data_IF_688126478280
#
_entry.id   IF_688126478280
#
_cell.length_a   1.000
_cell.length_b   1.000
_cell.length_c   1.000
_cell.angle_alpha   90.00
_cell.angle_beta   90.00
_cell.angle_gamma   90.00
#
_symmetry.space_group_name_H-M   'P 1'
#
loop_
_entity.id
_entity.type
_entity.pdbx_description
1 polymer ?
#
# COMPACT_ATOMS: atom_id res chain seq x y z
N UNK A 1 -3.13 -5.09 12.01
CA UNK A 1 -4.23 -6.20 11.93
C UNK A 1 -3.43 -6.96 11.18
N UNK A 2 -2.89 -6.79 10.62
CA UNK A 2 -1.69 -7.53 9.19
C UNK A 2 -0.53 -8.14 9.78
N UNK A 3 -0.20 -8.58 11.03
CA UNK A 3 1.55 -8.55 11.19
C UNK A 3 2.19 -9.80 10.74
N UNK A 4 0.48 -11.12 10.75
CA UNK A 4 1.14 -12.40 11.11
C UNK A 4 1.05 -12.77 9.40
N UNK A 5 1.25 -12.16 8.11
CA UNK A 5 1.93 -12.42 7.03
C UNK A 5 3.44 -12.93 6.98
N UNK A 6 3.49 -14.69 6.86
CA UNK A 6 4.56 -15.30 6.12
C UNK A 6 5.38 -13.93 5.40
N UNK A 7 6.38 -13.21 5.29
CA UNK A 7 6.88 -12.37 3.85
C UNK A 7 8.07 -13.38 3.72
N UNK A 8 8.25 -14.13 2.76
CA UNK A 8 9.45 -14.54 2.54
C UNK A 8 10.67 -14.11 2.49
N UNK A 9 11.07 -12.66 2.83
CA UNK A 9 11.82 -11.48 2.42
C UNK A 9 12.06 -10.81 3.78
N UNK A 10 12.97 -10.49 4.35
CA UNK A 10 13.31 -9.79 5.40
C UNK A 10 13.62 -8.34 5.11
N UNK A 11 12.48 -7.52 5.52
CA UNK A 11 12.53 -6.09 5.05
C UNK A 11 13.21 -5.56 5.87
N UNK A 12 13.84 -4.67 5.33
CA UNK A 12 14.70 -3.63 5.90
C UNK A 12 13.87 -2.29 6.19
N UNK A 13 13.33 -1.75 7.08
CA UNK A 13 12.98 -0.61 8.03
C UNK A 13 13.71 0.61 7.92
N UNK A 14 14.70 -0.03 8.08
CA UNK A 14 15.97 1.31 7.96
C UNK A 14 16.36 1.62 6.61
N UNK A 15 16.01 1.44 5.80
CA UNK A 15 16.48 1.17 4.36
C UNK A 15 16.24 2.96 4.01
N UNK A 16 17.23 3.14 3.02
CA UNK A 16 17.04 4.82 2.36
C UNK A 16 15.95 5.36 1.72
N UNK A 17 15.33 4.30 0.97
CA UNK A 17 14.45 4.87 -0.29
C UNK A 17 13.07 3.74 0.00
N UNK A 18 11.94 4.72 0.49
CA UNK A 18 11.05 4.08 1.05
C UNK A 18 9.68 4.22 0.04
N UNK A 19 9.22 3.12 -0.62
CA UNK A 19 8.48 2.87 -1.62
C UNK A 19 7.25 2.35 -0.78
N UNK A 20 5.97 3.12 -1.35
CA UNK A 20 4.94 2.31 -1.09
C UNK A 20 4.24 1.82 -2.93
N UNK A 21 4.06 0.52 -2.66
CA UNK A 21 2.88 -0.07 -3.60
C UNK A 21 1.45 -0.05 -3.52
N UNK A 22 0.40 0.74 -4.34
CA UNK A 22 -0.84 1.12 -4.23
C UNK A 22 -1.44 0.37 -5.15
N UNK A 23 -2.25 -0.46 -4.26
CA UNK A 23 -2.82 -1.44 -4.77
C UNK A 23 -4.64 -0.77 -4.74
N UNK A 24 -5.32 -0.54 -6.02
CA UNK A 24 -6.33 0.56 -5.54
C UNK A 24 -7.79 -0.40 -5.45
N UNK A 25 -7.52 -1.40 -4.39
CA UNK A 25 -8.55 -2.88 -3.95
C UNK A 25 -8.58 -2.57 -2.47
N UNK A 26 -9.29 -3.21 -2.38
CA UNK A 26 -9.28 -3.65 -1.03
C UNK A 26 -8.50 -4.85 -0.54
N UNK A 27 -7.67 -4.51 0.72
CA UNK A 27 -6.59 -5.62 1.04
C UNK A 27 -6.94 -7.05 0.63
N UNK A 28 -8.49 -7.56 0.55
CA UNK A 28 -8.93 -8.65 0.66
C UNK A 28 -8.28 -9.43 -0.87
N UNK A 29 -8.73 -8.84 -1.69
CA UNK A 29 -8.58 -8.71 -2.87
C UNK A 29 -7.01 -8.27 -3.54
N UNK A 30 -6.26 -7.76 -2.96
CA UNK A 30 -4.74 -7.17 -3.10
C UNK A 30 -4.30 -8.69 -3.09
N UNK A 31 -4.65 -9.69 -1.90
CA UNK A 31 -3.55 -10.64 -1.17
C UNK A 31 -3.94 -11.48 -2.40
N UNK A 32 -4.93 -11.92 -3.29
CA UNK A 32 -4.88 -12.78 -4.52
C UNK A 32 -4.65 -12.44 -5.74
N UNK A 33 -3.15 -11.25 -5.36
CA UNK A 33 -3.04 -10.44 -6.85
C UNK A 33 -1.30 -10.93 -6.70
N UNK A 34 -0.96 -12.09 -7.57
CA UNK A 34 0.18 -12.67 -7.38
C UNK A 34 2.04 -11.39 -8.07
N UNK A 35 1.00 -10.81 -8.80
CA UNK A 35 1.49 -9.28 -9.37
C UNK A 35 2.01 -8.87 -8.40
N UNK A 36 1.41 -8.45 -7.50
CA UNK A 36 1.34 -8.11 -6.32
C UNK A 36 2.47 -8.10 -5.55
N UNK A 37 2.27 -8.97 -5.01
CA UNK A 37 3.37 -10.22 -3.93
C UNK A 37 4.76 -9.86 -5.21
N UNK A 38 5.01 -10.30 -5.96
CA UNK A 38 5.98 -10.52 -6.89
C UNK A 38 6.86 -9.22 -6.52
N UNK A 39 5.96 -7.89 -6.96
CA UNK A 39 7.04 -6.77 -7.30
C UNK A 39 7.03 -6.13 -5.72
N UNK A 40 5.99 -6.48 -4.99
CA UNK A 40 6.67 -6.18 -3.22
C UNK A 40 7.77 -6.81 -2.86
N UNK A 41 8.02 -8.10 -3.19
CA UNK A 41 9.05 -9.07 -2.98
C UNK A 41 10.57 -8.58 -3.72
N UNK A 42 10.62 -8.29 -5.12
CA UNK A 42 11.51 -7.78 -5.80
C UNK A 42 12.20 -6.42 -5.47
N UNK A 43 11.21 -5.51 -5.22
CA UNK A 43 11.73 -4.04 -4.22
C UNK A 43 12.43 -4.29 -3.02
N UNK A 44 11.81 -5.51 -2.40
CA UNK A 44 12.26 -5.42 -0.29
C UNK A 44 13.73 -6.01 -0.48
N UNK A 45 13.90 -7.03 -1.70
CA UNK A 45 15.11 -7.83 -2.14
C UNK A 45 16.01 -6.71 -2.24
N UNK A 46 16.15 -5.94 -2.51
CA UNK A 46 17.07 -4.65 -2.78
C UNK A 46 17.52 -4.27 -1.44
N UNK A 47 18.71 -4.46 -1.14
CA UNK A 47 19.54 -3.65 0.12
C UNK A 47 19.27 -1.76 0.83
N UNK A 48 18.73 -1.70 -0.56
CA UNK A 48 18.74 0.12 -0.55
C UNK A 48 17.13 0.98 -0.37
N UNK A 49 16.08 0.07 -0.75
CA UNK A 49 14.56 0.15 -0.51
C UNK A 49 14.01 -0.32 0.74
N UNK A 50 12.83 0.13 0.94
CA UNK A 50 11.83 -0.70 1.67
C UNK A 50 10.49 -0.38 0.72
N UNK A 51 9.95 -1.55 0.53
CA UNK A 51 8.75 -1.61 0.28
C UNK A 51 7.38 -1.53 1.34
N UNK A 52 6.41 -0.72 1.33
CA UNK A 52 5.51 -1.34 2.07
C UNK A 52 4.05 -1.40 0.92
N UNK A 53 2.88 -1.77 1.17
CA UNK A 53 1.80 -2.05 0.52
C UNK A 53 0.65 -0.69 0.93
N UNK A 54 -0.03 -0.26 0.52
CA UNK A 54 -1.14 0.58 1.05
C UNK A 54 -2.19 0.10 -0.12
N UNK A 55 -3.56 0.07 0.15
CA UNK A 55 -4.89 -0.83 0.30
C UNK A 55 -6.08 0.42 0.32
N UNK A 56 -7.23 0.55 -0.62
CA UNK A 56 -7.80 1.43 -0.51
C UNK A 56 -9.01 0.29 0.90
N UNK A 57 -8.98 1.21 1.62
CA UNK A 57 -9.99 0.59 2.60
C UNK A 57 -11.54 0.00 2.27
N UNK A 58 -11.91 -0.89 3.27
CA UNK A 58 -13.31 -0.98 2.99
C UNK A 58 -14.17 -0.01 3.06
N UNK A 59 -15.47 0.16 2.52
CA UNK A 59 -16.60 1.30 2.31
C UNK A 59 -16.91 1.75 3.50
N UNK A 60 -17.25 0.96 4.97
CA UNK A 60 -17.27 1.11 5.98
C UNK A 60 -16.19 1.50 6.97
N UNK A 61 -14.53 1.56 6.46
CA UNK A 61 -14.10 1.83 6.95
C UNK A 61 -13.66 3.56 6.25
N UNK A 62 -13.83 3.59 4.90
CA UNK A 62 -13.67 5.09 4.51
C UNK A 62 -14.43 6.18 5.10
N UNK A 63 -15.53 5.86 5.67
CA UNK A 63 -16.46 6.68 6.57
C UNK A 63 -15.46 7.10 7.80
N UNK A 64 -14.71 6.26 8.28
CA UNK A 64 -14.33 6.49 9.60
C UNK A 64 -13.01 7.29 9.51
N UNK A 65 -11.98 7.13 8.11
CA UNK A 65 -10.95 8.13 7.50
C UNK A 65 -11.34 9.37 7.11
N UNK A 66 -12.91 9.73 6.26
CA UNK A 66 -13.47 10.76 6.01
C UNK A 66 -13.42 11.59 7.47
N UNK A 67 -13.91 11.12 8.35
CA UNK A 67 -14.48 11.68 9.56
C UNK A 67 -13.15 11.93 10.34
N UNK A 68 -12.18 11.66 10.81
CA UNK A 68 -10.93 11.52 11.18
C UNK A 68 -10.32 12.80 10.50
N UNK A 69 -9.86 12.03 8.98
CA UNK A 69 -9.20 13.12 8.01
C UNK A 69 -8.01 12.18 8.20
N UNK A 70 -7.69 11.18 8.20
CA UNK A 70 -6.32 9.90 8.62
C UNK A 70 -6.59 9.98 7.26
N UNK A 71 -4.88 10.17 6.85
CA UNK A 71 -4.45 9.96 5.34
C UNK A 71 -4.18 8.47 5.13
N UNK A 72 -4.44 7.54 4.22
CA UNK A 72 -4.25 6.40 3.59
C UNK A 72 -2.80 5.77 4.42
N UNK A 73 -2.94 4.99 4.86
CA UNK A 73 -1.59 4.38 5.99
C UNK A 73 -1.56 2.87 5.09
N UNK A 74 -0.19 2.57 5.24
CA UNK A 74 0.78 1.57 4.90
C UNK A 74 0.30 0.14 6.01
N UNK A 75 0.20 -0.76 5.30
CA UNK A 75 -0.02 -1.98 5.92
C UNK A 75 0.80 -2.15 6.93
N UNK A 76 2.52 -2.19 6.94
CA UNK A 76 3.13 -2.63 7.24
C UNK A 76 3.94 -2.05 9.03
N UNK A 77 3.68 -0.65 8.45
CA UNK A 77 4.26 0.13 9.32
C UNK A 77 3.14 1.00 9.78
N UNK A 78 1.92 1.24 9.05
CA UNK A 78 0.96 2.54 9.39
C UNK A 78 1.98 3.59 9.05
N UNK A 79 2.81 3.78 8.20
CA UNK A 79 3.18 5.34 7.53
C UNK A 79 2.12 5.72 6.85
N UNK A 80 2.05 7.14 7.06
CA UNK A 80 0.96 7.83 5.71
C UNK A 80 1.73 7.63 4.82
N UNK A 81 0.65 7.80 3.63
CA UNK A 81 1.13 7.78 1.94
C UNK A 81 1.84 8.66 1.95
N UNK A 82 1.70 9.94 2.05
CA UNK A 82 2.86 11.16 1.63
C UNK A 82 4.49 10.99 2.41
N UNK A 83 4.34 10.09 2.98
CA UNK A 83 5.71 10.21 4.10
C UNK A 83 7.09 8.93 2.84
N UNK A 84 6.08 8.57 1.75
CA UNK A 84 7.15 7.48 0.81
C UNK A 84 7.33 8.69 -0.10
N UNK A 85 8.77 7.97 -0.45
CA UNK A 85 9.43 9.04 -1.23
C UNK A 85 9.25 8.31 -2.75
N UNK A 86 8.10 7.43 -3.36
CA UNK A 86 8.21 7.15 -4.20
C UNK A 86 6.75 6.28 -4.00
N UNK A 87 5.84 6.51 -4.68
CA UNK A 87 4.76 6.17 -4.72
C UNK A 87 4.53 5.46 -6.31
N UNK A 88 4.18 4.07 -6.25
CA UNK A 88 3.95 3.23 -7.28
C UNK A 88 2.35 2.65 -7.39
N UNK A 89 1.29 2.89 -8.71
CA UNK A 89 0.11 2.10 -8.70
C UNK A 89 0.13 0.80 -9.08
N UNK A 90 -0.16 -0.41 -8.42
CA UNK A 90 -0.32 -1.24 -9.49
C UNK A 90 -1.56 -1.39 -10.00
N UNK A 91 -1.92 -1.65 -11.03
CA UNK A 91 -3.72 -1.60 -11.29
C UNK A 91 -3.62 -2.82 -12.52
N UNK A 92 -4.32 -3.72 -12.12
CA UNK A 92 -4.26 -5.11 -12.45
C UNK A 92 -5.57 -5.41 -13.45
N UNK A 93 -6.40 -4.86 -12.80
CA UNK A 93 -7.77 -5.09 -13.30
C UNK A 93 -8.38 -3.76 -13.83
N UNK A 94 -9.27 -3.82 -14.69
CA UNK A 94 -10.39 -2.89 -15.33
C UNK A 94 -11.03 -1.66 -13.96
N UNK A 95 -11.43 -2.55 -13.37
CA UNK A 95 -12.42 -2.47 -12.55
C UNK A 95 -11.32 -0.89 -11.12
N UNK A 96 -10.17 -1.51 -11.54
CA UNK A 96 -9.17 -0.90 -10.28
C UNK A 96 -8.98 0.67 -10.70
N UNK A 97 -9.10 1.10 -12.23
CA UNK A 97 -8.61 2.30 -12.74
C UNK A 97 -9.41 3.24 -11.93
N UNK A 98 -11.10 3.15 -11.94
CA UNK A 98 -11.82 4.08 -11.54
C UNK A 98 -11.50 4.33 -9.36
N UNK A 99 -10.55 3.30 -8.96
CA UNK A 99 -10.27 3.82 -7.72
C UNK A 99 -9.41 5.08 -7.63
N UNK A 100 -8.41 5.07 -8.40
CA UNK A 100 -7.46 5.14 -8.18
C UNK A 100 -7.74 7.06 -8.16
N UNK A 101 -8.70 7.97 -8.45
CA UNK A 101 -8.80 8.79 -8.27
C UNK A 101 -9.28 9.39 -6.04
N UNK A 102 -10.11 7.95 -6.29
CA UNK A 102 -10.22 7.97 -4.72
C UNK A 102 -9.22 7.99 -3.60
N UNK A 103 -8.16 7.40 -4.49
CA UNK A 103 -7.08 6.96 -3.82
C UNK A 103 -6.37 8.31 -3.46
N UNK A 104 -6.12 9.42 -4.62
CA UNK A 104 -5.22 10.74 -4.42
C UNK A 104 -5.63 11.95 -4.25
N UNK A 105 -7.29 11.67 -4.06
CA UNK A 105 -7.83 12.56 -3.43
C UNK A 105 -7.55 12.40 -1.32
N UNK A 106 -7.16 11.45 -1.33
CA UNK A 106 -6.59 11.00 0.41
C UNK A 106 -5.16 10.89 0.42
N UNK A 107 -4.61 11.22 -0.70
CA UNK A 107 -2.52 11.28 -0.78
C UNK A 107 -2.14 12.82 0.24
N UNK A 108 -3.13 13.49 0.15
CA UNK A 108 -2.76 15.10 0.44
C UNK A 108 -3.58 15.89 1.10
N UNK A 109 -3.57 14.75 2.41
CA UNK A 109 -3.65 15.26 4.14
C UNK A 109 -2.95 15.03 4.97
#
# INVERSE_FOLDING_TARGET
LYKDEDSRVTVNPHAGQKVAIVYPNTYFVGMSNLGLHIIYEEINLRNDSVCERIFLPEKKELEAYDKTKTPLMSVETQRPMHQFDVVAFDVTFEMDYFHIPLIDRKSVV
#
